data_IF_230031756782
#
_entry.id   IF_230031756782
#
_cell.length_a   1.000
_cell.length_b   1.000
_cell.length_c   1.000
_cell.angle_alpha   90.00
_cell.angle_beta   90.00
_cell.angle_gamma   90.00
#
_symmetry.space_group_name_H-M   'P 1'
#
loop_
_entity.id
_entity.type
_entity.pdbx_description
1 polymer ?
#
# COMPACT_ATOMS: atom_id res chain seq x y z
N UNK A 1 3.34 -4.94 -29.06
CA UNK A 1 2.70 -5.91 -28.35
C UNK A 1 3.47 -5.74 -26.71
N UNK A 2 3.17 -5.12 -25.94
CA UNK A 2 3.68 -5.31 -24.64
C UNK A 2 3.76 -6.90 -24.25
N UNK A 3 4.92 -6.93 -23.60
CA UNK A 3 5.68 -8.07 -23.44
C UNK A 3 5.74 -7.76 -22.21
N UNK A 4 5.30 -8.17 -20.83
CA UNK A 4 6.43 -7.34 -19.77
C UNK A 4 7.22 -7.73 -19.13
N UNK A 5 8.13 -7.39 -18.72
CA UNK A 5 9.69 -7.52 -18.30
C UNK A 5 9.33 -8.86 -17.22
N UNK A 6 10.02 -10.01 -17.75
CA UNK A 6 10.32 -10.93 -16.74
C UNK A 6 10.29 -10.84 -15.63
N UNK A 7 9.40 -11.12 -14.50
CA UNK A 7 9.36 -10.52 -13.12
C UNK A 7 11.00 -10.95 -12.61
N UNK A 8 11.83 -10.47 -11.99
CA UNK A 8 13.19 -11.00 -11.95
C UNK A 8 13.14 -11.42 -10.32
N UNK A 9 12.33 -11.99 -9.79
CA UNK A 9 12.52 -12.53 -8.48
C UNK A 9 13.67 -12.69 -7.75
N UNK A 10 13.86 -11.96 -6.92
CA UNK A 10 14.93 -12.20 -5.78
C UNK A 10 14.68 -13.11 -4.59
N UNK A 11 15.69 -13.74 -4.34
CA UNK A 11 15.28 -14.86 -2.67
C UNK A 11 15.09 -13.87 -1.69
N UNK A 12 14.54 -13.93 -0.59
CA UNK A 12 14.35 -13.25 0.52
C UNK A 12 15.71 -13.38 1.33
N UNK A 13 16.11 -12.26 1.69
CA UNK A 13 17.72 -12.85 1.96
C UNK A 13 17.48 -13.32 3.90
N UNK A 14 17.85 -14.03 4.21
CA UNK A 14 17.97 -15.15 5.28
C UNK A 14 17.87 -14.33 6.63
N UNK A 15 18.63 -12.75 6.54
CA UNK A 15 18.72 -12.19 8.15
C UNK A 15 17.02 -11.14 8.09
N UNK A 16 16.50 -11.84 6.98
CA UNK A 16 14.83 -10.75 7.09
C UNK A 16 14.03 -11.60 8.46
N UNK A 17 14.10 -13.19 8.10
CA UNK A 17 13.37 -14.34 8.47
C UNK A 17 14.30 -14.85 9.77
N UNK A 18 13.50 -15.80 10.42
CA UNK A 18 13.55 -16.90 11.03
C UNK A 18 12.65 -18.70 10.38
N UNK A 19 13.29 -19.57 10.36
CA UNK A 19 12.76 -20.98 10.14
C UNK A 19 13.00 -21.51 11.39
N UNK A 20 12.09 -23.12 11.75
CA UNK A 20 12.65 -23.52 12.94
C UNK A 20 14.23 -24.27 12.59
N UNK A 21 14.55 -24.53 13.35
CA UNK A 21 15.76 -25.11 13.45
C UNK A 21 15.75 -26.79 12.81
N UNK A 22 14.23 -27.21 13.28
CA UNK A 22 14.23 -28.63 12.40
C UNK A 22 12.45 -28.24 11.70
N UNK A 23 12.98 -28.47 9.80
CA UNK A 23 12.17 -28.07 8.90
C UNK A 23 10.85 -29.35 8.96
N UNK A 24 10.51 -29.70 10.05
CA UNK A 24 9.65 -30.88 9.75
C UNK A 24 7.96 -30.10 10.02
N UNK A 25 7.30 -30.79 9.49
CA UNK A 25 5.88 -30.64 9.02
C UNK A 25 5.06 -31.32 9.65
N UNK A 26 4.36 -31.63 10.95
CA UNK A 26 3.82 -33.07 11.31
C UNK A 26 2.07 -32.58 11.05
N UNK A 27 1.70 -33.87 10.10
CA UNK A 27 0.42 -33.66 9.69
C UNK A 27 -0.28 -34.69 10.81
N UNK A 28 -1.27 -34.14 11.54
CA UNK A 28 -2.51 -34.82 12.31
C UNK A 28 -2.84 -35.59 11.83
N UNK A 29 -3.22 -36.95 12.48
CA UNK A 29 -4.36 -38.07 11.79
C UNK A 29 -5.31 -37.41 11.97
N UNK A 30 -6.48 -37.61 10.70
CA UNK A 30 -7.86 -36.61 10.28
C UNK A 30 -7.45 -35.53 10.04
N UNK A 31 -6.39 -34.59 9.66
CA UNK A 31 -5.94 -33.63 8.61
C UNK A 31 -5.10 -33.95 7.83
N UNK A 32 -5.14 -32.79 7.19
CA UNK A 32 -4.61 -32.64 5.43
C UNK A 32 -3.70 -31.69 5.18
N UNK A 33 -3.50 -30.70 6.50
CA UNK A 33 -3.01 -29.79 6.55
C UNK A 33 -1.73 -29.63 7.68
N UNK A 34 -0.80 -29.28 7.40
CA UNK A 34 0.22 -28.93 8.25
C UNK A 34 1.19 -27.62 8.03
N UNK A 35 1.24 -26.57 8.91
CA UNK A 35 1.98 -25.46 8.91
C UNK A 35 3.54 -25.33 9.24
N UNK A 36 4.43 -24.56 8.61
CA UNK A 36 5.96 -24.12 9.23
C UNK A 36 5.40 -22.31 9.50
N UNK A 37 6.20 -22.29 10.60
CA UNK A 37 5.84 -20.95 11.30
C UNK A 37 7.37 -20.49 10.74
N UNK A 38 7.22 -19.44 10.14
CA UNK A 38 8.03 -18.17 9.72
C UNK A 38 8.31 -17.05 10.69
N UNK A 39 8.84 -16.62 10.88
CA UNK A 39 9.06 -14.95 11.84
C UNK A 39 9.84 -14.40 10.85
N UNK A 40 8.95 -12.84 10.37
CA UNK A 40 10.28 -11.73 9.99
C UNK A 40 9.94 -11.28 11.12
N UNK A 41 11.48 -10.51 10.69
CA UNK A 41 12.46 -9.64 11.36
C UNK A 41 12.75 -8.58 10.88
N UNK A 42 11.16 -7.30 11.70
CA UNK A 42 10.88 -6.34 10.99
C UNK A 42 12.05 -5.26 10.75
N UNK A 43 13.11 -5.42 11.94
CA UNK A 43 14.10 -4.04 12.00
C UNK A 43 15.06 -4.40 10.24
N UNK A 44 15.22 -5.80 10.16
CA UNK A 44 15.53 -5.63 8.69
C UNK A 44 14.45 -5.11 7.63
N UNK A 45 13.53 -5.46 7.38
CA UNK A 45 11.98 -5.41 6.62
C UNK A 45 12.64 -3.94 6.50
N UNK A 46 12.22 -2.82 7.45
CA UNK A 46 12.15 -1.31 7.57
C UNK A 46 13.58 -1.09 6.45
N UNK A 47 14.18 -1.73 6.68
CA UNK A 47 15.31 -0.95 6.12
C UNK A 47 15.92 -1.44 4.33
N UNK A 48 14.96 -2.14 4.48
CA UNK A 48 14.82 -2.92 2.90
C UNK A 48 14.04 -2.01 1.87
N UNK A 49 14.13 -1.57 1.28
CA UNK A 49 12.93 -0.90 0.31
C UNK A 49 12.55 -1.91 -0.72
N UNK A 50 12.99 -2.85 -1.73
CA UNK A 50 12.42 -4.33 -1.96
C UNK A 50 11.83 -4.96 -1.10
N UNK A 51 12.02 -4.89 -0.04
CA UNK A 51 10.73 -5.98 0.85
C UNK A 51 9.16 -5.00 0.55
N UNK A 52 8.92 -3.56 0.33
CA UNK A 52 7.59 -3.32 0.03
C UNK A 52 7.55 -3.12 -1.51
N UNK A 53 8.19 -4.37 -2.26
CA UNK A 53 7.64 -4.15 -3.82
C UNK A 53 7.49 -6.26 -3.82
N UNK A 54 7.04 -6.22 -5.20
CA UNK A 54 6.98 -7.91 -5.26
C UNK A 54 8.38 -8.28 -5.94
N UNK A 55 9.29 -8.09 -5.34
CA UNK A 55 10.25 -8.46 -5.65
C UNK A 55 11.00 -9.66 -5.27
N UNK A 56 10.68 -10.02 -3.68
CA UNK A 56 10.99 -11.33 -3.10
C UNK A 56 10.09 -12.71 -3.03
N UNK A 57 11.28 -13.56 -3.43
CA UNK A 57 10.73 -14.99 -3.09
C UNK A 57 11.23 -15.99 -1.06
N UNK A 58 10.42 -16.42 -0.89
CA UNK A 58 11.03 -17.31 0.12
C UNK A 58 10.09 -18.73 -0.91
N UNK A 59 11.21 -19.21 -1.23
CA UNK A 59 10.70 -21.10 -2.02
C UNK A 59 11.20 -21.85 -1.10
N UNK A 60 10.05 -22.90 -0.97
CA UNK A 60 10.22 -24.05 -0.59
C UNK A 60 10.27 -25.30 -1.20
N UNK A 61 10.45 -26.22 -0.66
CA UNK A 61 10.30 -27.80 -1.47
C UNK A 61 10.59 -29.17 -0.38
N UNK A 62 9.62 -29.61 -0.70
CA UNK A 62 9.51 -30.93 0.04
C UNK A 62 10.60 -32.12 -0.49
N UNK A 63 11.31 -32.30 0.63
CA UNK A 63 12.87 -33.08 0.35
C UNK A 63 12.46 -34.63 1.11
N UNK A 64 11.68 -35.02 1.86
CA UNK A 64 11.28 -36.35 2.11
C UNK A 64 9.55 -36.19 2.88
N UNK A 65 9.43 -37.33 3.39
CA UNK A 65 8.01 -37.29 3.76
C UNK A 65 7.75 -38.64 4.37
N UNK A 66 7.12 -38.99 5.24
CA UNK A 66 6.96 -40.52 6.14
C UNK A 66 5.93 -40.93 5.46
N UNK A 67 5.09 -40.44 4.66
CA UNK A 67 4.40 -40.98 3.74
C UNK A 67 4.41 -41.98 2.47
N UNK A 68 3.66 -42.89 1.72
CA UNK A 68 4.14 -43.49 0.73
C UNK A 68 5.15 -42.63 -0.77
N UNK A 69 4.76 -41.63 -0.68
CA UNK A 69 5.46 -40.53 -1.99
C UNK A 69 5.36 -39.21 -1.62
N UNK A 70 6.28 -38.10 -2.45
CA UNK A 70 5.69 -37.01 -2.64
C UNK A 70 5.57 -36.77 -4.04
N UNK A 71 4.35 -36.26 -4.37
CA UNK A 71 4.02 -35.48 -5.54
C UNK A 71 4.75 -34.30 -6.38
N UNK A 72 5.61 -34.99 -7.40
CA UNK A 72 6.69 -34.50 -7.89
C UNK A 72 6.22 -33.57 -9.03
N UNK A 73 4.68 -33.68 -9.73
CA UNK A 73 3.93 -32.88 -10.64
C UNK A 73 2.49 -33.16 -10.34
N UNK A 74 1.53 -32.21 -10.55
CA UNK A 74 0.57 -32.27 -10.73
C UNK A 74 0.01 -32.52 -11.82
N UNK A 75 -1.04 -33.85 -11.58
CA UNK A 75 -1.44 -34.85 -12.94
C UNK A 75 -2.10 -34.32 -13.52
N UNK A 76 -3.23 -32.98 -13.03
CA UNK A 76 -3.81 -32.15 -14.41
C UNK A 76 -3.25 -31.40 -15.27
N UNK A 77 -1.81 -30.81 -14.47
CA UNK A 77 -0.84 -29.47 -14.88
C UNK A 77 0.50 -29.89 -14.68
N UNK A 78 0.87 -30.90 -15.44
CA UNK A 78 2.30 -31.54 -15.68
C UNK A 78 3.33 -30.32 -15.42
N UNK A 79 3.33 -29.08 -15.71
CA UNK A 79 4.50 -27.87 -15.58
C UNK A 79 4.21 -27.12 -14.29
N UNK A 80 3.06 -27.60 -13.39
CA UNK A 80 3.18 -27.45 -11.92
C UNK A 80 3.99 -28.44 -10.87
N UNK A 81 5.04 -28.16 -10.40
CA UNK A 81 5.92 -29.08 -9.17
C UNK A 81 4.89 -29.27 -8.20
N UNK A 82 4.39 -30.28 -8.04
CA UNK A 82 3.61 -30.64 -6.55
C UNK A 82 4.38 -30.60 -5.24
N UNK A 83 5.75 -30.65 -5.16
CA UNK A 83 6.76 -30.73 -4.42
C UNK A 83 7.52 -29.15 -3.55
N UNK A 84 7.09 -28.04 -4.97
CA UNK A 84 7.87 -26.89 -4.68
C UNK A 84 6.55 -25.73 -4.24
N UNK A 85 6.85 -24.51 -3.54
CA UNK A 85 6.11 -23.56 -3.16
C UNK A 85 6.94 -22.42 -3.21
N UNK A 86 6.45 -21.70 -4.27
CA UNK A 86 7.40 -20.18 -4.24
C UNK A 86 6.47 -18.83 -3.73
N UNK A 87 6.62 -18.22 -2.58
CA UNK A 87 6.03 -17.76 -1.81
C UNK A 87 5.88 -16.33 -2.50
N UNK A 88 5.63 -15.42 -3.33
CA UNK A 88 5.95 -13.90 -3.18
C UNK A 88 6.04 -13.04 -2.03
N UNK A 89 6.56 -12.22 -1.34
CA UNK A 89 6.17 -11.23 -0.19
C UNK A 89 6.47 -10.23 -0.69
N UNK A 90 5.28 -8.99 -0.03
CA UNK A 90 5.36 -7.89 0.34
C UNK A 90 4.98 -7.46 1.43
N UNK A 91 5.70 -6.72 2.32
CA UNK A 91 4.88 -5.78 2.77
C UNK A 91 4.14 -3.95 2.97
N UNK A 92 3.42 -4.53 3.24
CA UNK A 92 2.83 -3.53 3.40
C UNK A 92 2.25 -2.54 4.50
N UNK A 93 2.19 -1.37 4.71
CA UNK A 93 1.84 -0.79 6.24
C UNK A 93 0.41 -0.69 6.58
N UNK A 94 -0.03 -0.85 7.12
CA UNK A 94 -1.63 -1.13 7.64
C UNK A 94 -2.30 0.11 7.23
N UNK A 95 -1.86 1.69 7.28
CA UNK A 95 -2.65 2.62 6.19
C UNK A 95 -2.63 2.47 4.51
N UNK A 96 -2.08 1.42 4.49
CA UNK A 96 -2.45 1.38 2.61
C UNK A 96 -3.70 0.80 2.74
N UNK A 97 -4.24 1.15 1.55
CA UNK A 97 -5.94 0.90 1.31
C UNK A 97 -6.58 1.99 0.46
N UNK A 98 -7.95 1.51 0.28
CA UNK A 98 -8.84 2.51 -0.25
C UNK A 98 -9.50 3.10 0.50
N UNK A 99 -9.55 4.67 0.79
CA UNK A 99 -10.15 5.64 1.13
C UNK A 99 -11.38 6.45 0.51
N UNK A 100 -12.44 6.91 1.13
CA UNK A 100 -13.79 7.27 0.90
C UNK A 100 -12.95 9.06 1.15
N UNK A 101 -13.28 10.16 0.13
CA UNK A 101 -12.54 11.11 0.44
C UNK A 101 -13.83 11.75 0.13
N UNK A 102 -13.61 13.11 1.48
CA UNK A 102 -14.92 14.47 1.96
C UNK A 102 -13.60 15.77 1.42
N UNK A 103 -14.30 16.57 1.19
CA UNK A 103 -13.29 17.87 1.49
C UNK A 103 -13.90 19.15 0.73
N UNK A 104 -13.35 19.76 1.42
CA UNK A 104 -13.79 21.45 0.61
C UNK A 104 -12.33 22.00 -0.12
N UNK A 105 -12.46 22.40 -0.63
CA UNK A 105 -11.46 23.36 -1.88
C UNK A 105 -12.21 25.00 -1.69
N UNK A 106 -10.90 25.91 -1.30
CA UNK A 106 -11.45 27.17 -1.08
C UNK A 106 -10.37 28.10 -2.39
N UNK A 107 -10.87 28.69 -3.22
CA UNK A 107 -9.70 29.51 -4.20
C UNK A 107 -9.87 30.86 -3.22
N UNK A 108 -8.36 31.11 -3.03
CA UNK A 108 -8.02 32.23 -1.93
C UNK A 108 -7.02 33.48 -3.00
N UNK A 109 -7.49 34.59 -2.82
CA UNK A 109 -6.45 35.75 -3.34
C UNK A 109 -5.49 35.58 -3.05
N UNK A 110 -4.65 36.12 -3.95
CA UNK A 110 -2.73 35.77 -3.64
C UNK A 110 -2.17 36.85 -2.90
N UNK A 111 -2.98 38.04 -2.67
CA UNK A 111 -2.47 39.56 -2.13
C UNK A 111 -3.35 39.58 -1.15
N UNK A 112 -4.00 38.88 -0.65
CA UNK A 112 -5.02 39.36 0.57
C UNK A 112 -5.21 38.19 1.41
N UNK A 113 -5.04 37.23 0.68
CA UNK A 113 -5.18 35.69 1.79
C UNK A 113 -6.71 35.34 1.94
N UNK A 114 -7.66 35.87 1.08
CA UNK A 114 -9.26 36.14 1.51
C UNK A 114 -9.68 35.43 0.65
N UNK A 115 -10.92 34.24 1.01
CA UNK A 115 -11.65 33.63 0.34
C UNK A 115 -12.31 34.09 -0.96
N UNK A 116 -12.13 33.58 -2.45
CA UNK A 116 -12.72 34.00 -3.76
C UNK A 116 -13.77 33.39 -4.01
N UNK A 117 -15.00 33.85 -3.74
CA UNK A 117 -16.41 33.56 -4.08
C UNK A 117 -16.88 32.21 -3.23
N UNK A 118 -17.63 31.38 -3.23
CA UNK A 118 -18.07 29.83 -2.34
C UNK A 118 -17.66 28.80 -2.93
N UNK A 119 -16.84 28.53 -1.61
CA UNK A 119 -15.87 26.85 -1.39
C UNK A 119 -17.03 26.13 -1.75
N UNK A 120 -15.80 25.09 -2.54
CA UNK A 120 -16.67 23.36 -3.49
C UNK A 120 -16.96 22.61 -2.72
N UNK A 121 -17.25 22.32 -1.68
CA UNK A 121 -17.63 21.27 -1.33
C UNK A 121 -18.01 20.04 -1.89
N UNK A 122 -16.56 18.51 -2.05
CA UNK A 122 -16.94 17.47 -2.70
C UNK A 122 -17.24 16.42 -1.76
N UNK A 123 -18.63 16.06 -1.40
CA UNK A 123 -18.86 14.86 -0.71
C UNK A 123 -19.79 14.23 -1.61
N UNK A 124 -19.52 13.32 -2.42
CA UNK A 124 -20.52 12.84 -3.47
C UNK A 124 -20.95 11.76 -2.37
N UNK A 125 -22.30 11.33 -2.77
CA UNK A 125 -23.49 10.65 -1.95
C UNK A 125 -23.17 8.96 -2.10
N UNK A 126 -22.48 9.39 -3.24
CA UNK A 126 -22.01 7.40 -3.50
C UNK A 126 -21.23 7.39 -2.81
N UNK A 127 -20.56 5.97 -1.84
CA UNK A 127 -19.37 5.37 -1.52
C UNK A 127 -18.71 5.05 -2.40
N UNK A 128 -18.69 4.81 -3.91
CA UNK A 128 -18.14 4.70 -4.80
C UNK A 128 -17.36 5.42 -6.14
N UNK A 129 -17.64 6.80 -5.42
CA UNK A 129 -17.33 8.27 -6.91
C UNK A 129 -16.38 9.05 -6.08
N UNK A 130 -15.71 8.41 -5.06
CA UNK A 130 -14.42 9.32 -4.92
C UNK A 130 -13.81 8.83 -3.93
N UNK A 131 -12.94 7.38 -4.29
CA UNK A 131 -11.99 6.69 -3.87
C UNK A 131 -11.27 7.14 -4.11
N UNK A 132 -9.79 7.13 -3.08
CA UNK A 132 -8.26 7.29 -3.17
C UNK A 132 -8.07 5.91 -2.33
N UNK A 133 -6.20 5.80 -3.28
CA UNK A 133 -6.04 4.74 -2.91
C UNK A 133 -4.46 5.22 -2.16
N UNK A 134 -4.16 4.77 -0.75
CA UNK A 134 -3.04 5.26 -0.35
C UNK A 134 -1.98 3.52 -0.36
N UNK A 135 -1.12 3.74 -1.36
CA UNK A 135 -0.16 2.56 -1.53
C UNK A 135 1.32 2.85 -0.84
N UNK A 136 1.93 1.66 -0.22
CA UNK A 136 3.11 1.56 0.22
C UNK A 136 4.04 1.78 -0.67
N UNK A 137 4.98 2.46 -0.85
CA UNK A 137 6.61 2.47 -1.59
C UNK A 137 7.78 2.20 -0.75
N UNK A 138 7.45 2.77 0.85
CA UNK A 138 8.65 2.06 1.66
C UNK A 138 8.09 2.24 3.06
N UNK A 139 9.01 1.74 3.87
CA UNK A 139 8.43 1.95 5.57
C UNK A 139 7.94 3.05 5.98
N UNK A 140 8.17 4.19 5.88
CA UNK A 140 7.94 6.11 5.89
C UNK A 140 7.20 6.36 4.54
N UNK A 141 6.37 6.09 3.73
CA UNK A 141 6.41 6.51 2.66
C UNK A 141 4.89 5.69 2.01
N UNK A 142 3.36 6.89 1.95
CA UNK A 142 2.80 6.11 1.33
C UNK A 142 2.21 7.21 0.06
N UNK A 143 2.05 6.63 -0.72
CA UNK A 143 1.76 7.78 -2.36
C UNK A 143 0.15 7.21 -2.01
N UNK A 144 -0.14 8.89 -2.44
CA UNK A 144 -1.85 8.73 -2.07
C UNK A 144 -2.05 9.44 -4.10
N UNK A 145 -3.20 8.49 -4.47
CA UNK A 145 -3.79 8.98 -6.27
C UNK A 145 -4.36 10.17 -5.75
N UNK A 146 -4.35 11.09 -6.66
CA UNK A 146 -5.48 12.37 -6.84
C UNK A 146 -5.45 13.06 -5.71
N UNK A 147 -5.25 14.22 -6.00
CA UNK A 147 -5.58 15.45 -5.23
C UNK A 147 -6.27 16.65 -5.68
N UNK A 148 -6.85 17.03 -4.23
CA UNK A 148 -8.07 17.92 -3.94
C UNK A 148 -9.11 17.19 -5.15
N UNK A 149 -9.81 18.51 -5.99
CA UNK A 149 -10.76 18.01 -6.83
C UNK A 149 -9.97 17.31 -7.99
N UNK A 150 -9.10 16.97 -8.09
CA UNK A 150 -8.36 16.14 -9.21
C UNK A 150 -9.11 14.52 -9.26
N UNK A 151 -9.42 14.35 -10.63
CA UNK A 151 -10.31 12.88 -10.47
C UNK A 151 -8.83 11.90 -10.24
N UNK A 152 -9.07 11.02 -9.57
CA UNK A 152 -7.96 9.77 -9.26
C UNK A 152 -8.29 8.85 -10.97
N UNK A 153 -6.64 8.78 -11.11
CA UNK A 153 -6.68 7.78 -12.28
C UNK A 153 -6.46 8.81 -13.74
N UNK A 154 -7.09 9.99 -13.72
CA UNK A 154 -7.31 10.76 -14.68
C UNK A 154 -5.39 11.36 -15.05
N UNK A 155 -4.95 11.68 -16.25
CA UNK A 155 -4.03 12.13 -17.00
C UNK A 155 -3.37 13.31 -16.39
N UNK A 156 -4.10 14.05 -15.65
CA UNK A 156 -3.61 15.21 -14.72
C UNK A 156 -2.98 14.58 -13.38
N UNK A 157 -3.91 13.57 -12.61
CA UNK A 157 -3.62 12.81 -11.41
C UNK A 157 -2.72 12.09 -11.95
N UNK A 158 -1.91 11.47 -12.81
CA UNK A 158 -0.58 10.46 -12.91
C UNK A 158 0.68 11.57 -13.08
N UNK A 159 0.19 12.52 -13.82
CA UNK A 159 1.56 13.92 -13.79
C UNK A 159 1.41 14.80 -12.13
N UNK A 160 0.17 14.57 -10.97
CA UNK A 160 0.25 14.86 -9.95
C UNK A 160 0.13 14.12 -8.91
N UNK A 161 1.46 13.38 -8.68
CA UNK A 161 1.83 12.06 -7.91
C UNK A 161 1.77 13.13 -6.44
N UNK A 162 1.35 12.33 -5.78
CA UNK A 162 1.49 12.31 -3.85
C UNK A 162 1.41 12.16 -2.85
N UNK A 163 2.27 11.96 -1.88
CA UNK A 163 2.47 10.89 -0.70
C UNK A 163 2.63 11.88 0.69
N UNK A 164 2.28 10.75 1.47
CA UNK A 164 2.09 11.02 2.75
C UNK A 164 3.37 10.29 3.62
N UNK A 165 4.31 11.05 3.99
CA UNK A 165 5.43 10.61 4.84
C UNK A 165 5.59 10.63 6.17
N UNK A 166 6.26 10.21 7.08
CA UNK A 166 5.53 10.14 8.58
C UNK A 166 7.16 9.57 9.04
N UNK A 167 7.78 10.40 10.29
CA UNK A 167 8.50 9.90 11.10
C UNK A 167 7.84 9.72 12.80
N UNK A 168 8.03 8.29 13.17
CA UNK A 168 7.25 8.31 14.20
C UNK A 168 5.61 8.61 14.39
N UNK A 169 4.90 9.93 14.77
CA UNK A 169 3.67 10.12 15.11
C UNK A 169 3.63 11.38 14.11
N UNK A 170 4.89 12.06 13.51
CA UNK A 170 4.65 13.18 12.81
C UNK A 170 4.32 12.62 11.21
N UNK A 171 3.29 13.63 10.52
CA UNK A 171 2.78 13.38 9.24
C UNK A 171 3.04 14.83 8.35
N UNK A 172 3.59 14.53 7.46
CA UNK A 172 3.61 15.45 6.26
C UNK A 172 3.54 14.96 5.47
N UNK A 173 2.43 15.78 4.26
CA UNK A 173 1.86 15.72 3.09
C UNK A 173 2.58 16.45 1.94
N UNK A 174 3.10 16.17 0.28
CA UNK A 174 4.00 16.34 -0.14
C UNK A 174 3.57 16.31 -1.54
N UNK A 175 3.65 16.84 -2.75
CA UNK A 175 4.01 16.19 -4.05
C UNK A 175 5.28 16.01 -4.46
N UNK A 176 5.15 15.04 -5.55
CA UNK A 176 6.74 14.85 -6.23
C UNK A 176 7.29 16.16 -6.71
N UNK A 177 8.75 16.10 -6.87
CA UNK A 177 9.35 17.20 -8.32
C UNK A 177 8.97 17.58 -9.21
N UNK A 178 8.92 16.43 -9.44
CA UNK A 178 7.82 16.39 -11.13
C UNK A 178 6.49 16.70 -11.11
N UNK A 179 5.44 16.70 -10.08
CA UNK A 179 4.92 17.07 -10.15
C UNK A 179 4.00 18.82 -10.74
N UNK A 180 3.34 19.24 -11.65
CA UNK A 180 2.96 20.41 -11.66
C UNK A 180 2.17 21.11 -10.92
N UNK A 181 1.41 20.29 -10.20
CA UNK A 181 0.89 20.90 -8.52
C UNK A 181 2.44 20.64 -7.26
N UNK A 182 1.70 22.14 -6.72
CA UNK A 182 2.76 21.51 -5.36
C UNK A 182 2.02 21.78 -4.41
N UNK A 183 1.98 21.26 -3.18
CA UNK A 183 1.26 21.18 -1.94
C UNK A 183 2.66 22.07 -0.53
N UNK A 184 1.78 23.21 -0.75
CA UNK A 184 2.08 23.53 0.53
C UNK A 184 1.55 23.83 2.20
N UNK A 185 2.15 24.74 2.85
CA UNK A 185 1.67 24.96 4.44
C UNK A 185 1.15 23.78 4.65
N UNK A 186 1.01 22.97 4.25
CA UNK A 186 0.25 21.59 4.90
C UNK A 186 0.54 20.40 6.19
N UNK A 187 -0.68 20.39 6.74
CA UNK A 187 -1.12 19.67 7.93
C UNK A 187 -1.76 18.30 7.91
N UNK A 188 -1.59 17.30 8.48
CA UNK A 188 -1.87 15.54 8.85
C UNK A 188 -2.14 15.57 9.85
N UNK A 189 -3.20 15.12 10.13
CA UNK A 189 -3.19 14.09 11.62
C UNK A 189 -4.40 12.77 11.10
N UNK A 190 -3.62 11.70 11.80
CA UNK A 190 -4.38 10.60 11.74
C UNK A 190 -4.70 10.41 12.70
N UNK A 191 -5.95 9.19 12.42
CA UNK A 191 -6.60 8.55 13.76
C UNK A 191 -6.99 7.17 13.19
N UNK A 192 -6.84 6.33 14.38
CA UNK A 192 -6.96 4.95 13.99
C UNK A 192 -7.71 4.69 15.52
N UNK A 193 -9.17 4.05 15.17
CA UNK A 193 -9.99 4.18 16.57
C UNK A 193 -9.66 1.94 16.30
N UNK A 194 -9.79 1.49 15.10
CA UNK A 194 -9.79 0.26 14.65
C UNK A 194 -8.82 0.00 13.44
N UNK A 195 -9.16 -1.36 13.09
CA UNK A 195 -8.49 -1.59 11.75
C UNK A 195 -9.17 -0.79 10.75
N UNK A 196 -10.71 -1.31 10.62
CA UNK A 196 -11.32 -1.00 9.89
C UNK A 196 -12.02 0.88 10.29
N UNK A 197 -11.76 1.31 11.40
CA UNK A 197 -12.18 2.88 11.96
C UNK A 197 -10.83 3.68 12.15
N UNK A 198 -10.40 4.11 10.68
CA UNK A 198 -9.16 4.71 10.06
C UNK A 198 -9.20 6.26 9.49
N UNK A 199 -8.88 7.14 9.81
CA UNK A 199 -8.86 8.14 8.73
C UNK A 199 -7.67 9.19 8.72
N UNK A 200 -7.17 9.85 7.65
CA UNK A 200 -6.80 11.37 7.77
C UNK A 200 -7.88 12.72 7.85
N UNK A 201 -7.05 13.28 7.90
CA UNK A 201 -7.22 14.65 7.73
C UNK A 201 -6.37 15.73 7.14
N UNK A 202 -6.22 16.34 5.99
CA UNK A 202 -5.52 16.90 5.47
C UNK A 202 -5.27 18.03 5.10
N UNK A 203 -5.06 19.41 5.67
CA UNK A 203 -5.02 20.86 4.88
C UNK A 203 -3.71 20.88 4.10
N UNK A 204 -3.96 21.51 3.88
CA UNK A 204 -3.04 22.27 2.69
C UNK A 204 -3.36 23.32 1.97
N UNK A 205 -2.16 24.26 1.07
CA UNK A 205 -2.22 24.70 0.19
C UNK A 205 -1.73 24.28 -1.05
N UNK A 206 -2.63 24.73 -2.50
CA UNK A 206 -1.33 24.31 -3.63
C UNK A 206 -2.21 25.71 -4.59
N UNK A 207 -1.03 25.78 -5.79
CA UNK A 207 -1.31 26.44 -6.70
C UNK A 207 -1.64 25.30 -7.90
N UNK A 208 -2.19 26.33 -8.84
CA UNK A 208 -2.50 25.67 -10.67
C UNK A 208 -3.28 27.08 -10.70
N UNK A 209 -2.11 27.06 -12.33
CA UNK A 209 -2.53 28.22 -12.87
C UNK A 209 -2.34 29.45 -12.36
N UNK A 210 -1.52 29.56 -11.46
CA UNK A 210 -1.38 31.19 -10.92
C UNK A 210 -2.60 31.50 -9.80
N UNK A 211 -3.62 30.29 -9.86
CA UNK A 211 -4.46 30.57 -8.90
C UNK A 211 -3.84 29.65 -7.60
N UNK A 212 -4.36 29.90 -5.99
CA UNK A 212 -4.14 29.77 -4.97
C UNK A 212 -5.34 28.84 -4.36
N UNK A 213 -5.51 27.51 -3.72
CA UNK A 213 -5.85 26.99 -3.13
C UNK A 213 -6.23 26.84 -1.73
N UNK A 214 -6.69 26.70 -0.79
CA UNK A 214 -6.48 26.07 0.55
C UNK A 214 -7.81 25.02 0.29
N UNK A 215 -7.21 23.62 0.98
CA UNK A 215 -8.14 22.16 0.86
C UNK A 215 -8.01 21.78 2.04
N UNK A 216 -9.26 21.29 2.82
CA UNK A 216 -9.54 20.05 3.94
C UNK A 216 -10.01 19.01 3.25
N UNK A 217 -8.77 17.73 3.53
CA UNK A 217 -9.73 16.45 3.01
C UNK A 217 -9.57 15.60 4.00
N UNK A 218 -10.95 15.15 4.52
CA UNK A 218 -10.89 13.63 5.26
C UNK A 218 -10.65 12.23 4.50
N UNK A 219 -9.97 11.67 4.14
CA UNK A 219 -9.84 10.11 3.82
C UNK A 219 -10.18 9.43 4.96
N UNK A 220 -11.53 8.73 4.80
CA UNK A 220 -11.96 8.06 5.83
C UNK A 220 -11.66 6.13 5.00
N UNK A 221 -11.43 6.03 5.80
CA UNK A 221 -10.86 4.25 5.34
C UNK A 221 -11.96 3.12 4.92
N UNK A 222 -12.13 2.52 3.80
CA UNK A 222 -12.58 1.53 3.20
C UNK A 222 -12.77 0.21 3.03
N UNK A 223 -11.76 0.01 2.45
CA UNK A 223 -11.41 -1.40 2.73
C UNK A 223 -9.61 -1.54 2.00
N UNK A 224 -9.21 -2.46 2.37
CA UNK A 224 -7.84 -2.85 1.63
C UNK A 224 -7.80 -3.50 0.22
N UNK A 225 -6.55 -2.86 -0.50
CA UNK A 225 -6.06 -3.09 -1.80
C UNK A 225 -6.65 -4.76 -2.19
N UNK A 226 -5.93 -5.38 -1.31
CA UNK A 226 -6.09 -6.90 -1.65
C UNK A 226 -6.45 -7.23 -0.46
N UNK A 227 -7.66 -8.13 -0.62
CA UNK A 227 -8.35 -9.02 0.12
C UNK A 227 -7.14 -10.59 0.59
N UNK A 228 -6.10 -10.29 0.60
CA UNK A 228 -4.99 -11.42 1.35
C UNK A 228 -4.01 -10.59 2.18
N UNK A 229 -4.35 -9.28 3.09
CA UNK A 229 -3.78 -9.27 4.13
C UNK A 229 -3.68 -9.61 5.16
N UNK A 230 -2.83 -10.32 5.68
CA UNK A 230 -2.83 -10.59 7.06
C UNK A 230 -2.09 -9.38 7.70
N UNK A 231 -3.03 -9.07 8.71
CA UNK A 231 -2.61 -7.95 9.63
C UNK A 231 -1.43 -8.81 11.00
N UNK A 232 -0.57 -8.04 11.16
CA UNK A 232 0.32 -9.01 11.95
C UNK A 232 0.69 -7.41 12.57
#
# INVERSE_FOLDING_TARGET
>A
AYVPAKFKYTLLPSTHYTLPANLEVMIKSGTNVGSVPCVFKMDMIMKDSLAFTKTYILPFIITSSSADSILKSIPSNSKVAGDKAFIVIKFVDKREGNYNVKGKLTEIDTLTNAPIGTPVTYRKESLNENVRTLTTLRNNLLELNGLANVVAGSSSDQTNRSYIEFIGNAFTYKTYKNSTLKISNSTVSYVEKSASDKYFVLNYDYVNARKKYKVSDTLVFRDFRNTAVLEW
#
